data_IF_237444611878
#
_entry.id   IF_237444611878
#
_cell.length_a   1.000
_cell.length_b   1.000
_cell.length_c   1.000
_cell.angle_alpha   90.00
_cell.angle_beta   90.00
_cell.angle_gamma   90.00
#
_symmetry.space_group_name_H-M   'P 1'
#
loop_
_entity.id
_entity.type
_entity.pdbx_description
1 polymer ?
#
# COMPACT_ATOMS: atom_id res chain seq x y z
N UNK A 1 -16.30 -16.01 -12.28
CA UNK A 1 -17.33 -16.88 -12.36
C UNK A 1 -17.47 -17.72 -11.43
N UNK A 2 -17.85 -19.01 -12.10
CA UNK A 2 -17.80 -20.21 -11.00
C UNK A 2 -16.74 -21.16 -11.48
N UNK A 3 -16.14 -21.46 -10.51
CA UNK A 3 -14.93 -22.63 -10.81
C UNK A 3 -15.56 -23.62 -11.25
N UNK A 4 -14.71 -25.09 -11.74
CA UNK A 4 -15.34 -26.11 -12.24
C UNK A 4 -15.45 -26.83 -11.36
N UNK A 5 -15.84 -26.78 -9.82
CA UNK A 5 -16.66 -26.95 -9.26
C UNK A 5 -17.66 -26.44 -8.61
N UNK A 6 -18.31 -25.81 -9.63
CA UNK A 6 -19.45 -24.73 -9.05
C UNK A 6 -19.33 -23.94 -7.79
N UNK A 7 -18.11 -24.01 -7.58
CA UNK A 7 -17.90 -22.84 -6.28
C UNK A 7 -17.86 -21.20 -7.11
N UNK A 8 -18.01 -20.22 -6.35
CA UNK A 8 -17.77 -18.65 -6.69
C UNK A 8 -16.02 -19.11 -7.24
N UNK A 9 -15.70 -18.32 -8.55
CA UNK A 9 -14.52 -17.90 -8.50
C UNK A 9 -13.69 -17.22 -7.04
N UNK A 10 -12.55 -17.40 -7.00
CA UNK A 10 -12.03 -16.59 -6.02
C UNK A 10 -11.27 -15.31 -6.89
N UNK A 11 -11.58 -13.88 -6.11
CA UNK A 11 -10.94 -13.38 -6.94
C UNK A 11 -9.42 -13.19 -7.24
N UNK A 12 -9.18 -13.41 -8.82
CA UNK A 12 -7.81 -13.50 -8.78
C UNK A 12 -7.06 -11.86 -9.30
N UNK A 13 -6.51 -11.50 -8.57
CA UNK A 13 -5.64 -10.21 -8.14
C UNK A 13 -4.38 -10.43 -9.02
N UNK A 14 -4.61 -9.36 -11.10
CA UNK A 14 -3.73 -9.55 -11.58
C UNK A 14 -2.69 -8.28 -11.18
N UNK A 15 -1.21 -8.44 -11.17
CA UNK A 15 -0.43 -7.53 -11.49
C UNK A 15 -0.90 -6.87 -12.55
N UNK A 16 -1.04 -5.42 -12.67
CA UNK A 16 -1.04 -4.22 -13.63
C UNK A 16 0.13 -3.85 -13.75
N UNK A 17 1.11 -3.35 -13.39
CA UNK A 17 2.14 -3.17 -13.47
C UNK A 17 3.38 -2.65 -12.02
N UNK A 18 4.29 -2.39 -12.16
CA UNK A 18 5.32 -1.52 -11.44
C UNK A 18 5.72 0.18 -11.44
N UNK A 19 4.87 0.68 -10.11
CA UNK A 19 5.04 2.41 -10.16
C UNK A 19 6.05 2.48 -9.36
N UNK A 20 7.05 3.82 -9.53
CA UNK A 20 8.08 4.03 -8.70
C UNK A 20 7.41 4.89 -7.58
N UNK A 21 7.84 4.56 -6.41
CA UNK A 21 7.03 5.18 -5.42
C UNK A 21 8.54 5.62 -4.11
N UNK A 22 8.33 5.88 -3.10
CA UNK A 22 8.66 6.41 -1.90
C UNK A 22 8.24 6.16 -0.86
N UNK A 23 8.19 4.86 0.06
CA UNK A 23 7.12 4.83 1.13
C UNK A 23 8.09 4.80 2.47
N UNK A 24 7.12 5.21 3.92
CA UNK A 24 8.02 4.67 4.70
C UNK A 24 6.92 5.35 5.99
N UNK A 25 7.48 4.38 7.12
CA UNK A 25 6.25 4.76 8.25
C UNK A 25 6.09 5.71 8.83
N UNK A 26 5.22 6.52 8.88
CA UNK A 26 5.17 8.17 10.16
C UNK A 26 4.70 7.88 11.14
N UNK A 27 4.37 6.87 11.64
CA UNK A 27 4.20 6.54 13.19
C UNK A 27 4.39 5.41 13.21
N UNK A 28 5.28 4.80 14.38
CA UNK A 28 5.29 3.35 14.76
C UNK A 28 5.33 2.97 16.22
N UNK A 29 4.09 2.21 16.41
CA UNK A 29 3.61 1.94 17.84
C UNK A 29 3.81 0.78 18.48
N UNK A 30 4.17 0.36 19.08
CA UNK A 30 4.61 -1.18 19.75
C UNK A 30 3.40 -1.23 20.66
N UNK A 31 2.82 -2.01 20.48
CA UNK A 31 1.62 -2.42 21.52
C UNK A 31 2.03 -3.50 22.14
N UNK A 32 2.34 -4.19 23.32
CA UNK A 32 2.51 -4.91 24.05
C UNK A 32 1.66 -5.25 24.82
N UNK A 33 0.29 -6.87 24.40
CA UNK A 33 -0.56 -7.16 25.73
C UNK A 33 -0.08 -8.48 26.02
N UNK A 34 0.36 -8.46 27.02
CA UNK A 34 0.99 -9.85 27.96
C UNK A 34 1.58 -10.59 27.06
N UNK A 35 2.69 -10.69 26.22
CA UNK A 35 2.72 -12.09 25.17
C UNK A 35 2.59 -11.77 24.19
N UNK A 36 1.94 -10.72 23.43
CA UNK A 36 1.73 -10.61 22.11
C UNK A 36 2.02 -8.99 21.79
N UNK A 37 3.29 -9.02 20.90
CA UNK A 37 3.86 -7.61 20.41
C UNK A 37 3.28 -7.47 18.94
N UNK A 38 2.36 -6.45 18.56
CA UNK A 38 2.05 -5.91 17.44
C UNK A 38 2.52 -4.28 17.47
N UNK A 39 3.13 -4.38 15.98
CA UNK A 39 3.51 -3.22 15.69
C UNK A 39 2.57 -2.59 14.84
N UNK A 40 2.44 -1.47 15.09
CA UNK A 40 1.12 -0.87 14.44
C UNK A 40 2.21 0.21 13.48
N UNK A 41 2.10 -0.11 12.28
CA UNK A 41 3.15 1.22 11.30
C UNK A 41 1.64 1.83 10.61
N UNK A 42 1.67 3.08 10.91
CA UNK A 42 1.05 4.23 9.76
C UNK A 42 1.85 4.33 8.73
N UNK A 43 1.50 3.71 7.86
CA UNK A 43 2.54 3.82 6.65
C UNK A 43 1.87 5.20 5.43
N UNK A 44 2.88 5.74 5.16
CA UNK A 44 2.49 6.57 3.98
C UNK A 44 3.36 6.86 3.14
N UNK A 45 2.59 7.25 1.57
CA UNK A 45 3.75 6.91 0.41
C UNK A 45 3.73 7.65 -0.76
N UNK A 46 4.64 8.25 -1.30
CA UNK A 46 4.61 8.91 -2.57
C UNK A 46 4.53 8.58 -3.70
N UNK A 47 3.53 9.07 -4.45
CA UNK A 47 3.28 7.85 -5.96
C UNK A 47 3.30 9.54 -7.12
N UNK A 48 4.03 8.79 -8.13
CA UNK A 48 3.93 10.13 -9.77
C UNK A 48 2.27 10.70 -9.61
N UNK A 49 1.94 11.58 -9.96
CA UNK A 49 0.21 12.09 -9.59
C UNK A 49 -0.24 11.44 -11.31
N UNK A 50 0.35 10.86 -11.96
CA UNK A 50 -0.01 10.54 -13.07
C UNK A 50 -0.42 8.77 -12.97
N UNK A 51 0.32 8.36 -12.06
CA UNK A 51 0.12 6.60 -11.15
C UNK A 51 -1.19 6.17 -11.41
N UNK A 52 -1.84 5.16 -12.22
CA UNK A 52 -3.36 4.71 -12.29
C UNK A 52 -3.17 3.81 -10.51
N UNK A 53 -3.54 4.79 -9.73
CA UNK A 53 -3.91 4.56 -8.45
C UNK A 53 -4.86 4.58 -7.36
N UNK A 54 -5.69 3.49 -7.01
CA UNK A 54 -6.90 3.25 -6.77
C UNK A 54 -7.26 3.57 -5.48
N UNK A 55 -8.15 3.68 -4.68
CA UNK A 55 -8.37 3.32 -2.96
C UNK A 55 -8.60 1.96 -3.19
N UNK A 56 -8.47 0.85 -2.13
CA UNK A 56 -8.54 -0.24 -2.16
C UNK A 56 -7.49 -1.51 -3.10
N UNK A 57 -6.80 -0.49 -4.21
CA UNK A 57 -5.45 -1.30 -5.02
C UNK A 57 -4.74 -1.95 -3.64
N UNK A 58 -4.39 -3.26 -3.96
CA UNK A 58 -3.29 -4.05 -3.18
C UNK A 58 -1.85 -3.28 -3.84
N UNK A 59 -0.93 -3.31 -2.86
CA UNK A 59 0.52 -3.16 -3.25
C UNK A 59 1.61 -4.42 -2.69
N UNK A 60 2.95 -4.74 -3.25
CA UNK A 60 3.89 -5.34 -2.69
C UNK A 60 4.88 -3.93 -2.88
N UNK A 61 5.56 -3.75 -1.73
CA UNK A 61 6.97 -2.62 -1.90
C UNK A 61 8.04 -3.11 -1.63
N UNK A 62 8.77 -3.26 -2.98
CA UNK A 62 9.82 -3.56 -2.83
C UNK A 62 11.03 -2.48 -2.78
N UNK A 63 12.34 -2.67 -2.36
CA UNK A 63 13.46 -1.60 -2.90
C UNK A 63 13.94 -1.23 -4.27
N UNK A 64 14.72 -0.83 -4.26
CA UNK A 64 15.60 -0.44 -5.50
C UNK A 64 16.47 -1.85 -6.30
N UNK A 65 16.29 -2.79 -5.22
CA UNK A 65 17.18 -4.38 -5.27
C UNK A 65 16.11 -5.41 -5.72
N UNK A 66 15.21 -5.27 -5.34
CA UNK A 66 14.35 -6.20 -4.94
C UNK A 66 14.01 -6.70 -4.06
N UNK A 67 14.60 -6.07 -3.04
CA UNK A 67 14.35 -6.65 -1.49
C UNK A 67 12.67 -6.25 -1.37
N UNK A 68 11.86 -7.36 -1.00
CA UNK A 68 10.39 -7.08 -0.26
C UNK A 68 10.99 -6.29 1.22
N UNK A 69 10.12 -5.53 1.15
CA UNK A 69 10.15 -3.96 2.60
C UNK A 69 9.07 -4.19 3.93
N UNK A 70 7.72 -4.58 2.85
CA UNK A 70 6.96 -4.79 3.61
C UNK A 70 6.02 -6.09 3.07
N UNK A 71 6.37 -7.37 4.16
CA UNK A 71 5.33 -8.25 3.75
C UNK A 71 4.35 -8.75 3.65
N UNK A 72 3.10 -7.88 3.54
CA UNK A 72 1.90 -8.17 3.59
C UNK A 72 1.01 -7.27 2.76
N UNK A 73 -0.29 -7.67 2.20
CA UNK A 73 -0.98 -6.66 1.46
C UNK A 73 -1.45 -5.84 1.90
N UNK A 74 -0.39 -4.63 1.15
CA UNK A 74 -0.64 -3.21 1.45
C UNK A 74 -1.84 -2.80 0.55
N UNK A 75 -3.00 -2.10 1.66
CA UNK A 75 -4.32 -1.40 0.39
C UNK A 75 -4.13 0.16 0.56
N UNK A 76 -4.09 0.39 -0.17
CA UNK A 76 -4.42 2.40 -0.25
C UNK A 76 -5.95 2.39 0.07
N UNK A 77 -5.55 3.42 1.20
CA UNK A 77 -6.56 3.39 2.04
C UNK A 77 -7.53 4.83 1.80
N UNK A 78 -6.34 5.64 1.54
CA UNK A 78 -6.72 7.47 0.80
C UNK A 78 -5.76 7.97 0.01
N UNK A 79 -5.76 8.61 -0.95
CA UNK A 79 -5.14 9.44 -1.85
C UNK A 79 -5.55 10.71 -1.85
N UNK A 80 -4.86 11.52 -1.15
CA UNK A 80 -4.30 13.51 -0.82
C UNK A 80 -3.49 13.85 -2.28
N UNK A 81 -3.93 15.25 -2.85
CA UNK A 81 -2.97 15.81 -3.44
C UNK A 81 -1.61 16.00 -3.05
N UNK A 82 -0.35 15.84 -2.92
CA UNK A 82 0.68 16.25 -2.41
C UNK A 82 0.82 18.20 -2.02
N UNK A 83 0.91 18.14 -1.13
CA UNK A 83 0.95 19.78 -0.50
C UNK A 83 2.65 20.29 -1.05
N UNK A 84 2.89 20.62 -1.70
CA UNK A 84 3.87 21.56 -2.44
C UNK A 84 3.44 22.93 -2.35
N UNK A 85 4.39 23.41 -2.35
CA UNK A 85 4.57 24.80 -2.05
C UNK A 85 4.76 24.89 -3.54
N UNK A 86 3.24 25.64 -3.75
CA UNK A 86 3.11 25.65 -5.76
C UNK A 86 1.87 24.90 -6.21
N UNK A 87 0.82 25.57 -6.59
CA UNK A 87 -0.15 24.85 -7.60
C UNK A 87 -0.57 23.42 -8.25
N UNK A 88 0.84 22.68 -8.36
CA UNK A 88 1.00 21.82 -8.89
C UNK A 88 1.81 20.82 -7.85
N UNK A 89 1.57 20.29 -7.05
CA UNK A 89 2.97 19.10 -6.53
C UNK A 89 2.78 17.61 -7.22
N UNK A 90 4.06 17.15 -7.60
CA UNK A 90 4.82 16.37 -8.91
C UNK A 90 4.14 14.64 -8.10
N UNK A 91 3.53 14.84 -7.42
CA UNK A 91 3.44 13.44 -6.52
C UNK A 91 2.01 13.57 -5.67
N UNK A 92 1.60 12.06 -5.57
CA UNK A 92 -0.04 12.14 -4.40
C UNK A 92 1.08 11.32 -3.00
N UNK A 93 0.21 11.86 -1.88
CA UNK A 93 0.20 11.57 -1.09
C UNK A 93 -0.70 10.43 -0.73
N UNK A 94 -0.35 9.22 -0.26
CA UNK A 94 -1.28 7.61 -0.01
C UNK A 94 -1.03 7.45 1.19
N UNK A 95 -2.01 7.00 1.95
CA UNK A 95 -2.38 6.53 3.20
C UNK A 95 -2.45 5.30 2.92
N UNK A 96 -1.06 4.19 3.62
CA UNK A 96 -1.27 2.81 3.06
C UNK A 96 -1.86 1.98 4.42
N UNK A 97 -2.53 1.27 4.85
CA UNK A 97 -2.95 0.14 5.66
C UNK A 97 -2.40 -1.57 5.56
N UNK A 98 -1.24 -1.95 6.21
CA UNK A 98 -0.81 -3.29 6.65
C UNK A 98 -2.06 -4.05 7.55
N UNK A 99 -2.56 -5.08 6.82
CA UNK A 99 -3.44 -6.09 7.24
C UNK A 99 -2.14 -6.99 7.93
N UNK A 100 -2.01 -6.78 9.36
CA UNK A 100 -1.13 -7.86 10.29
C UNK A 100 -2.14 -9.13 10.86
#
# INVERSE_FOLDING_TARGET
GKNDWNLPDLPLLAEVGVIPCRVWAAKRTDVDDSGKKAVVADLRGHFPRGSDLVEEDRLTVHDRLGLLLFGGPIYVETIEAGTGAGSRSPHRVVALRSHV
#
